data_IF_378238471456
#
_entry.id   IF_378238471456
#
_cell.length_a   1.000
_cell.length_b   1.000
_cell.length_c   1.000
_cell.angle_alpha   90.00
_cell.angle_beta   90.00
_cell.angle_gamma   90.00
#
_symmetry.space_group_name_H-M   'P 1'
#
loop_
_entity.id
_entity.type
_entity.pdbx_description
1 polymer ?
#
# COMPACT_ATOMS: atom_id res chain seq x y z
N UNK A 1 -13.33 -31.41 -7.02
CA UNK A 1 -13.45 -30.04 -7.28
C UNK A 1 -12.48 -29.90 -7.78
N UNK A 2 -12.08 -28.67 -9.11
CA UNK A 2 -10.70 -28.43 -9.36
C UNK A 2 -10.35 -27.62 -8.74
N UNK A 3 -8.95 -27.61 -9.00
CA UNK A 3 -7.71 -27.04 -7.58
C UNK A 3 -7.72 -25.87 -8.04
N UNK A 4 -7.96 -25.37 -9.81
CA UNK A 4 -8.31 -24.16 -9.77
C UNK A 4 -9.34 -22.97 -9.52
N UNK A 5 -10.60 -24.00 -9.25
CA UNK A 5 -11.65 -22.98 -8.78
C UNK A 5 -11.60 -22.84 -7.10
N UNK A 6 -11.46 -23.93 -6.41
CA UNK A 6 -10.58 -23.37 -5.12
C UNK A 6 -9.79 -22.33 -4.94
N UNK A 7 -8.58 -22.35 -5.37
CA UNK A 7 -7.53 -21.26 -5.58
C UNK A 7 -8.27 -19.90 -5.81
N UNK A 8 -9.63 -19.99 -6.73
CA UNK A 8 -10.06 -18.49 -7.59
C UNK A 8 -11.05 -17.74 -6.10
N UNK A 9 -11.71 -19.15 -5.67
CA UNK A 9 -12.56 -18.74 -4.45
C UNK A 9 -11.46 -18.22 -2.75
N UNK A 10 -10.54 -19.06 -2.93
CA UNK A 10 -9.82 -18.48 -1.53
C UNK A 10 -9.40 -17.07 -1.98
N UNK A 11 -8.88 -17.14 -2.98
CA UNK A 11 -8.04 -15.70 -3.63
C UNK A 11 -9.48 -14.62 -3.58
N UNK A 12 -10.72 -14.98 -4.15
CA UNK A 12 -11.83 -13.91 -3.86
C UNK A 12 -12.24 -13.31 -2.69
N UNK A 13 -12.39 -14.62 -1.97
CA UNK A 13 -12.93 -14.33 -0.26
C UNK A 13 -11.91 -14.36 0.37
N UNK A 14 -10.43 -14.85 0.93
CA UNK A 14 -9.85 -14.94 1.69
C UNK A 14 -8.88 -14.00 1.86
N UNK A 15 -8.02 -13.89 0.67
CA UNK A 15 -6.72 -12.90 0.52
C UNK A 15 -7.86 -11.25 0.02
N UNK A 16 -8.66 -11.47 -0.92
CA UNK A 16 -9.80 -10.46 -1.20
C UNK A 16 -10.01 -9.51 0.58
N UNK A 17 -10.58 -10.53 1.36
CA UNK A 17 -10.84 -9.84 2.55
C UNK A 17 -9.59 -9.41 3.77
N UNK A 18 -8.66 -10.58 3.94
CA UNK A 18 -7.39 -9.75 3.90
C UNK A 18 -6.63 -8.22 3.61
N UNK A 19 -6.99 -8.05 2.20
CA UNK A 19 -6.94 -6.72 1.57
C UNK A 19 -7.29 -5.82 1.75
N UNK A 20 -8.73 -6.16 2.20
CA UNK A 20 -9.83 -4.86 2.33
C UNK A 20 -9.26 -4.32 3.68
N UNK A 21 -9.11 -2.68 2.81
CA UNK A 21 -8.70 -1.56 3.78
C UNK A 21 -7.10 -1.89 4.25
N UNK A 22 -6.15 -2.49 4.22
CA UNK A 22 -5.35 -3.31 4.20
C UNK A 22 -4.32 -1.86 4.53
N UNK A 23 -4.58 -0.97 3.93
CA UNK A 23 -3.45 0.30 3.82
C UNK A 23 -4.48 1.24 5.18
N UNK A 24 -5.21 1.10 5.64
CA UNK A 24 -5.42 1.23 7.13
C UNK A 24 -4.97 0.53 8.32
N UNK A 25 -4.83 -0.59 7.98
CA UNK A 25 -4.65 -1.54 9.69
C UNK A 25 -3.14 -2.05 9.23
N UNK A 26 -2.50 -2.32 8.00
CA UNK A 26 -1.25 -2.80 8.09
C UNK A 26 -0.28 -2.31 8.46
N UNK A 27 -0.09 -1.06 9.27
CA UNK A 27 1.15 -0.26 9.49
C UNK A 27 0.86 -0.22 11.09
N UNK A 28 -0.26 -1.06 11.79
CA UNK A 28 -0.59 -1.24 13.09
C UNK A 28 -0.17 -2.45 13.36
N UNK A 29 0.07 -3.55 12.53
CA UNK A 29 0.17 -4.81 12.63
C UNK A 29 1.61 -4.80 13.03
N UNK A 30 1.57 -5.90 14.47
CA UNK A 30 3.28 -5.97 15.15
C UNK A 30 3.76 -6.88 14.14
N UNK A 31 5.68 -7.58 13.81
CA UNK A 31 5.81 -8.30 13.28
C UNK A 31 5.50 -9.96 13.57
N UNK A 32 4.98 -10.33 14.73
CA UNK A 32 4.11 -11.56 15.34
C UNK A 32 3.21 -11.44 14.93
N UNK A 33 2.12 -10.45 14.11
CA UNK A 33 0.60 -10.97 13.29
C UNK A 33 1.33 -11.02 11.93
N UNK A 34 1.81 -10.38 11.46
CA UNK A 34 2.51 -10.99 10.28
C UNK A 34 2.87 -11.70 9.90
N UNK A 35 4.07 -12.52 10.97
CA UNK A 35 4.68 -13.36 11.11
C UNK A 35 3.34 -15.02 10.90
N UNK A 36 2.05 -14.64 11.72
CA UNK A 36 0.93 -15.10 11.98
C UNK A 36 -0.32 -15.33 10.32
N UNK A 37 0.07 -14.23 9.63
CA UNK A 37 -0.56 -14.07 8.32
C UNK A 37 -0.05 -15.19 7.63
N UNK A 38 1.61 -14.75 7.23
CA UNK A 38 2.55 -15.56 7.01
C UNK A 38 2.24 -17.16 6.62
N UNK A 39 2.17 -17.26 7.90
CA UNK A 39 2.46 -18.81 8.17
C UNK A 39 1.04 -19.26 7.80
N UNK A 40 -0.40 -18.81 7.92
CA UNK A 40 -1.66 -19.04 7.07
C UNK A 40 -1.64 -19.40 5.88
N UNK A 41 -0.77 -17.75 5.38
CA UNK A 41 -1.30 -17.89 3.55
C UNK A 41 0.39 -19.36 3.47
N UNK A 42 1.23 -19.95 4.29
CA UNK A 42 1.68 -20.69 3.81
C UNK A 42 1.06 -21.81 3.74
N UNK A 43 0.14 -22.36 4.77
CA UNK A 43 -0.89 -23.57 5.16
C UNK A 43 -1.57 -23.62 3.82
N UNK A 44 -1.99 -22.78 3.73
CA UNK A 44 -2.70 -22.56 2.36
C UNK A 44 -2.16 -23.27 0.76
N UNK A 45 -0.87 -22.71 0.62
CA UNK A 45 -0.18 -22.99 0.16
C UNK A 45 0.48 -24.54 -0.42
N UNK A 46 0.60 -25.15 0.98
CA UNK A 46 0.64 -26.45 1.48
C UNK A 46 -0.43 -27.54 1.14
N UNK A 47 -2.01 -27.09 1.21
CA UNK A 47 -2.72 -27.44 1.38
C UNK A 47 -3.13 -27.67 -0.57
N UNK A 48 -2.57 -26.66 -1.27
CA UNK A 48 -3.03 -26.27 -2.86
C UNK A 48 -4.17 -25.05 -2.99
N UNK A 49 -4.33 -24.49 -2.03
CA UNK A 49 -5.56 -23.14 -1.92
C UNK A 49 -5.01 -22.07 -2.35
N UNK A 50 -3.68 -21.55 -2.34
CA UNK A 50 -3.06 -20.52 -2.59
C UNK A 50 -1.48 -21.05 -3.55
N UNK A 51 -1.59 -20.72 -4.91
CA UNK A 51 0.12 -21.02 -6.05
C UNK A 51 0.92 -20.58 -4.71
N UNK A 52 2.40 -21.54 -4.63
CA UNK A 52 3.28 -20.76 -4.24
C UNK A 52 4.42 -20.18 -5.10
N UNK A 53 4.04 -19.93 -6.51
CA UNK A 53 4.10 -18.63 -7.26
C UNK A 53 3.80 -17.18 -7.25
N UNK A 54 2.77 -17.58 -6.60
CA UNK A 54 1.92 -15.83 -6.19
C UNK A 54 2.91 -15.27 -5.02
N UNK A 55 2.50 -13.88 -4.94
CA UNK A 55 3.17 -13.30 -3.96
C UNK A 55 2.53 -13.25 -2.25
N UNK A 56 3.63 -13.10 -1.61
CA UNK A 56 3.73 -12.96 -0.04
C UNK A 56 2.32 -12.16 0.35
N UNK A 57 1.92 -12.65 1.18
CA UNK A 57 1.09 -11.04 2.02
C UNK A 57 1.12 -9.90 1.91
N UNK A 58 2.72 -9.74 2.56
CA UNK A 58 3.52 -8.74 2.90
C UNK A 58 3.53 -8.21 1.00
N UNK A 59 3.87 -8.48 0.11
CA UNK A 59 4.04 -7.73 -0.97
C UNK A 59 2.69 -7.48 -1.82
N UNK A 60 1.30 -8.21 -1.16
CA UNK A 60 0.29 -7.47 -1.67
C UNK A 60 -0.15 -6.66 -0.71
N UNK A 61 0.03 -6.60 0.37
CA UNK A 61 -0.13 -5.38 1.04
C UNK A 61 0.36 -3.99 0.66
N UNK A 62 1.83 -4.35 0.28
CA UNK A 62 2.13 -3.15 -0.24
C UNK A 62 2.04 -2.39 -1.77
N UNK A 63 1.56 -3.68 -2.36
CA UNK A 63 1.02 -3.06 -3.23
C UNK A 63 -0.30 -2.39 -3.52
N UNK A 64 -0.99 -2.80 -2.44
CA UNK A 64 -2.26 -2.19 -2.18
C UNK A 64 -2.15 -0.91 -1.92
N UNK A 65 -0.90 -0.54 -1.09
CA UNK A 65 -0.80 0.90 -0.78
C UNK A 65 -0.27 1.84 -1.77
N UNK A 66 0.32 0.94 -2.42
CA UNK A 66 1.02 1.69 -4.03
C UNK A 66 -0.08 1.99 -4.82
N UNK A 67 -0.80 1.37 -5.02
CA UNK A 67 -2.01 1.42 -5.65
C UNK A 67 -2.65 2.52 -5.20
N UNK A 68 -3.36 2.56 -4.33
CA UNK A 68 -4.24 3.05 -3.51
C UNK A 68 -3.69 4.66 -3.32
N UNK A 69 -2.37 4.93 -2.55
CA UNK A 69 -1.58 5.92 -2.80
C UNK A 69 -1.37 6.55 -4.81
N UNK A 70 -1.40 6.15 -5.29
CA UNK A 70 -1.17 6.37 -7.11
C UNK A 70 -2.45 6.65 -7.21
N UNK A 71 -3.65 6.44 -6.83
CA UNK A 71 -5.07 6.52 -6.93
C UNK A 71 -5.49 7.86 -6.53
N UNK A 72 -5.02 8.07 -5.05
CA UNK A 72 -5.53 9.38 -4.50
C UNK A 72 -4.86 10.71 -5.40
N UNK A 73 -3.40 10.52 -5.63
CA UNK A 73 -2.72 11.73 -5.89
C UNK A 73 -2.68 11.67 -7.40
N UNK A 74 -2.95 11.08 -8.26
CA UNK A 74 -3.13 11.28 -9.89
C UNK A 74 -3.76 12.17 -9.84
N UNK A 75 -5.52 12.29 -9.34
CA UNK A 75 -6.69 13.00 -9.69
C UNK A 75 -5.39 14.89 -9.21
N UNK A 76 -5.30 15.00 -8.03
CA UNK A 76 -4.67 16.00 -7.75
C UNK A 76 -4.30 16.73 -8.45
N UNK A 77 -2.72 15.76 -8.56
CA UNK A 77 -2.11 16.08 -9.53
C UNK A 77 -2.57 16.62 -10.91
N UNK A 78 -3.35 16.26 -11.53
CA UNK A 78 -3.85 16.59 -13.11
C UNK A 78 -4.95 17.45 -13.12
N UNK A 79 -5.40 17.84 -11.86
CA UNK A 79 -6.20 18.89 -11.81
C UNK A 79 -5.70 20.05 -11.42
N UNK A 80 -4.41 20.31 -10.48
CA UNK A 80 -3.62 20.87 -10.28
C UNK A 80 -2.70 21.98 -11.49
N UNK A 81 -2.22 20.52 -12.25
CA UNK A 81 -1.43 20.95 -13.35
C UNK A 81 -2.08 21.34 -14.75
N UNK A 82 -3.60 21.06 -14.93
CA UNK A 82 -4.33 21.96 -15.46
C UNK A 82 -4.73 23.17 -15.33
N UNK A 83 -4.65 23.64 -14.09
CA UNK A 83 -5.29 24.59 -13.60
C UNK A 83 -4.05 25.63 -13.01
N UNK A 84 -3.07 25.20 -13.18
CA UNK A 84 -1.87 26.05 -12.48
C UNK A 84 -0.04 25.60 -13.10
N UNK A 85 -0.13 26.13 -14.26
CA UNK A 85 1.29 25.24 -14.07
C UNK A 85 2.42 26.33 -14.45
N UNK A 86 2.02 27.22 -13.91
CA UNK A 86 3.70 28.21 -13.30
C UNK A 86 3.72 28.24 -12.29
N UNK A 87 2.68 28.79 -10.83
CA UNK A 87 2.90 29.09 -9.92
C UNK A 87 3.19 28.13 -8.71
N UNK A 88 2.34 27.00 -9.14
CA UNK A 88 2.08 26.21 -8.13
C UNK A 88 3.00 24.68 -7.56
N UNK A 89 3.87 24.71 -8.44
CA UNK A 89 4.74 23.57 -8.64
C UNK A 89 5.66 23.95 -7.01
N UNK A 90 6.28 25.50 -6.88
CA UNK A 90 6.73 25.54 -5.75
C UNK A 90 5.84 25.47 -4.22
N UNK A 91 4.42 26.04 -4.70
CA UNK A 91 3.49 26.00 -3.21
C UNK A 91 3.20 24.47 -2.84
N UNK A 92 2.76 23.52 -3.74
CA UNK A 92 3.00 22.44 -3.74
C UNK A 92 4.09 21.69 -2.93
N UNK A 93 4.58 21.49 -3.19
CA UNK A 93 6.15 20.96 -2.93
C UNK A 93 6.00 21.50 -1.49
N UNK A 94 6.23 22.74 -0.81
CA UNK A 94 5.99 23.89 0.24
C UNK A 94 4.76 22.72 1.13
N UNK A 95 3.85 22.66 0.54
CA UNK A 95 2.34 22.52 1.46
C UNK A 95 2.87 20.98 1.68
N UNK A 96 3.24 20.21 0.38
CA UNK A 96 3.55 18.79 1.01
C UNK A 96 4.82 18.34 2.36
N UNK A 97 5.78 19.45 2.34
CA UNK A 97 6.85 19.65 3.33
C UNK A 97 6.46 20.02 4.26
N UNK A 98 5.26 20.68 4.57
CA UNK A 98 4.38 21.21 5.96
C UNK A 98 3.79 20.28 6.30
N UNK A 99 2.82 19.28 5.16
CA UNK A 99 1.96 17.97 6.02
C UNK A 99 3.31 17.07 6.20
N UNK A 100 4.12 16.56 5.57
CA UNK A 100 5.32 15.86 6.38
C UNK A 100 5.94 16.29 7.34
N UNK A 101 5.65 17.98 7.90
CA UNK A 101 6.33 18.56 9.23
C UNK A 101 5.29 18.23 10.00
N UNK A 102 3.99 18.35 9.89
CA UNK A 102 3.11 18.63 10.67
C UNK A 102 2.49 16.84 11.19
N UNK A 103 2.73 15.61 10.02
CA UNK A 103 2.90 14.73 10.11
C UNK A 103 4.00 13.91 11.45
N UNK A 104 5.06 14.60 10.66
CA UNK A 104 5.86 14.02 11.89
C UNK A 104 6.24 13.61 13.13
N UNK A 105 4.97 14.36 13.75
CA UNK A 105 4.81 14.56 15.21
C UNK A 105 3.58 13.15 15.50
N UNK A 106 3.10 12.37 14.47
CA UNK A 106 2.17 11.30 14.50
C UNK A 106 2.71 10.30 13.86
N UNK A 107 2.08 8.68 14.14
CA UNK A 107 2.41 7.22 14.70
C UNK A 107 2.86 6.99 12.55
N UNK A 108 4.21 6.99 12.99
CA UNK A 108 5.19 6.21 11.39
C UNK A 108 4.01 4.80 10.62
N UNK A 109 3.21 4.91 11.40
CA UNK A 109 2.48 3.41 10.76
C UNK A 109 1.13 3.84 10.45
N UNK A 110 1.10 5.22 10.13
CA UNK A 110 -0.41 5.50 9.45
C UNK A 110 0.25 5.57 7.52
N UNK A 111 -0.81 5.55 7.10
CA UNK A 111 -0.71 4.88 5.63
C UNK A 111 0.21 5.87 4.75
N UNK A 112 -0.62 7.28 5.27
CA UNK A 112 -0.44 8.38 4.61
C UNK A 112 1.22 8.66 4.70
N UNK A 113 1.27 8.64 6.02
CA UNK A 113 3.29 8.91 6.52
C UNK A 113 4.19 7.52 5.98
N UNK A 114 3.73 6.70 5.85
CA UNK A 114 4.77 5.50 5.05
C UNK A 114 4.73 5.65 3.81
N UNK A 115 3.46 6.03 3.26
CA UNK A 115 3.83 6.55 1.48
C UNK A 115 4.56 7.13 0.94
N UNK A 116 4.16 8.50 1.58
CA UNK A 116 5.23 9.73 1.47
C UNK A 116 6.69 9.82 1.90
N UNK A 117 6.90 9.30 3.11
CA UNK A 117 8.20 8.84 3.30
C UNK A 117 8.95 7.57 2.01
N UNK A 118 8.54 6.63 1.80
CA UNK A 118 9.07 5.76 0.87
C UNK A 118 8.65 6.48 -0.71
N UNK A 119 8.01 7.54 -1.05
CA UNK A 119 8.05 8.00 -2.72
C UNK A 119 8.76 9.29 -2.50
N UNK A 120 9.68 9.91 -1.17
CA UNK A 120 10.07 11.36 -1.09
C UNK A 120 11.50 10.33 -1.09
N UNK A 121 12.01 9.00 -0.59
CA UNK A 121 13.09 8.84 -0.89
C UNK A 121 13.71 8.59 -2.32
N UNK A 122 12.52 7.74 -3.11
CA UNK A 122 13.02 7.92 -4.57
C UNK A 122 13.12 9.22 -5.39
N UNK A 123 12.45 10.25 -5.01
CA UNK A 123 12.33 11.14 -5.74
C UNK A 123 13.57 12.22 -5.19
N UNK A 124 14.34 11.79 -4.04
CA UNK A 124 15.57 12.32 -3.73
C UNK A 124 16.58 11.85 -4.37
N UNK A 125 16.60 10.85 -4.89
CA UNK A 125 17.06 9.90 -5.87
C UNK A 125 17.66 9.97 -7.16
N UNK A 126 16.35 10.81 -7.60
CA UNK A 126 16.25 10.92 -8.92
C UNK A 126 16.78 12.62 -9.76
N UNK A 127 17.07 13.09 -8.36
CA UNK A 127 17.75 14.34 -8.19
C UNK A 127 19.47 14.66 -8.37
#
# INVERSE_FOLDING_TARGET
MDTELLQTVYRAVIIAKLLYASSAWWGFTTASDRQRLEASLRRAQRSGLYPTDKPTLTQLAEDADYTLFRTIITPSITFYTASYLSELTTHTILDLELIIKLSSQHDDRNFIHRMLFANYSDISQSL
#
